data_IF_199290094913
#
_entry.id   IF_199290094913
#
_cell.length_a   1.000
_cell.length_b   1.000
_cell.length_c   1.000
_cell.angle_alpha   90.00
_cell.angle_beta   90.00
_cell.angle_gamma   90.00
#
_symmetry.space_group_name_H-M   'P 1'
#
loop_
_entity.id
_entity.type
_entity.pdbx_description
1 polymer ?
#
# COMPACT_ATOMS: atom_id res chain seq x y z
N UNK A 1 2.37 3.38 -7.56
CA UNK A 1 3.70 3.64 -7.53
C UNK A 1 3.64 5.14 -6.97
N UNK A 2 4.52 5.73 -7.25
CA UNK A 2 4.86 6.98 -6.84
C UNK A 2 4.39 7.79 -5.68
N UNK A 3 2.50 7.98 -6.13
CA UNK A 3 1.80 8.73 -4.36
C UNK A 3 2.41 7.42 -3.51
N UNK A 4 1.86 6.02 -3.40
CA UNK A 4 2.40 5.36 -2.40
C UNK A 4 3.72 5.10 -2.33
N UNK A 5 4.79 5.68 -2.81
CA UNK A 5 6.20 5.77 -2.50
C UNK A 5 6.33 6.98 -1.73
N UNK A 6 5.94 8.29 -1.97
CA UNK A 6 5.75 9.23 -1.80
C UNK A 6 5.38 9.60 -0.29
N UNK A 7 4.10 8.88 -0.02
CA UNK A 7 3.18 8.46 1.06
C UNK A 7 3.87 7.52 2.41
N UNK A 8 4.97 7.25 2.30
CA UNK A 8 5.81 6.28 2.64
C UNK A 8 5.22 4.98 2.71
N UNK A 9 4.20 4.36 2.15
CA UNK A 9 3.69 3.52 1.61
C UNK A 9 4.09 2.25 0.91
N UNK A 10 4.09 1.11 1.07
CA UNK A 10 4.36 -0.01 0.32
C UNK A 10 3.26 -1.04 -0.46
N UNK A 11 3.97 -1.57 -1.31
CA UNK A 11 2.49 -2.32 -2.41
C UNK A 11 3.41 -3.45 -3.13
N UNK A 12 1.97 -4.47 -2.34
CA UNK A 12 2.49 -5.78 -2.52
C UNK A 12 1.99 -6.60 -3.84
N UNK A 13 2.30 -7.15 -4.79
CA UNK A 13 1.58 -8.24 -5.18
C UNK A 13 1.23 -9.13 -4.93
N UNK A 14 0.51 -9.59 -4.98
CA UNK A 14 -0.59 -11.31 -4.90
C UNK A 14 -1.43 -11.99 -5.92
N UNK A 15 -0.36 -13.13 -6.52
CA UNK A 15 -1.13 -13.80 -7.70
C UNK A 15 -1.72 -14.84 -6.99
N UNK A 16 -3.00 -14.72 -7.11
CA UNK A 16 -3.77 -15.53 -7.09
C UNK A 16 -3.76 -17.14 -8.05
N UNK A 17 -3.88 -18.25 -7.37
CA UNK A 17 -3.40 -19.47 -7.64
C UNK A 17 -4.92 -19.99 -9.05
N UNK A 18 -5.15 -19.24 -9.50
CA UNK A 18 -6.27 -19.42 -9.82
C UNK A 18 -6.24 -18.38 -11.02
N UNK A 19 -5.23 -17.84 -11.34
CA UNK A 19 -5.69 -16.62 -12.33
C UNK A 19 -5.78 -15.50 -11.49
N UNK A 20 -5.62 -13.75 -11.62
CA UNK A 20 -5.62 -12.57 -11.32
C UNK A 20 -4.67 -12.28 -10.36
N UNK A 21 -4.70 -11.10 -10.16
CA UNK A 21 -3.20 -10.44 -9.57
C UNK A 21 -3.93 -9.36 -8.18
N UNK A 22 -3.87 -9.91 -6.68
CA UNK A 22 -4.25 -8.67 -5.74
C UNK A 22 -3.07 -7.52 -5.85
N UNK A 23 -3.35 -6.09 -5.39
CA UNK A 23 -2.32 -5.05 -4.72
C UNK A 23 -2.54 -5.19 -3.84
N UNK A 24 -1.58 -5.08 -2.85
CA UNK A 24 -2.32 -4.77 -1.45
C UNK A 24 -1.18 -3.65 -1.20
N UNK A 25 -2.00 -2.10 -1.01
CA UNK A 25 -0.99 -1.00 -0.80
C UNK A 25 -1.12 -0.79 1.33
N UNK A 26 -0.27 -0.54 1.42
CA UNK A 26 0.20 -0.51 2.99
C UNK A 26 0.63 1.03 3.26
N UNK A 27 -0.27 1.66 4.00
CA UNK A 27 -0.07 3.02 4.20
C UNK A 27 0.32 3.14 5.52
N UNK A 28 1.76 4.05 5.82
CA UNK A 28 1.47 4.55 7.54
C UNK A 28 -0.06 5.29 7.43
N UNK A 29 -0.28 4.97 9.41
CA UNK A 29 -1.41 5.64 9.99
C UNK A 29 -1.11 7.59 9.77
N UNK A 30 -2.13 8.18 9.64
CA UNK A 30 -1.81 9.36 9.59
C UNK A 30 -1.47 9.52 11.22
N UNK A 31 -0.04 10.03 11.87
CA UNK A 31 -0.06 10.77 12.95
C UNK A 31 -0.66 12.20 13.09
N UNK A 32 -2.15 11.70 13.91
CA UNK A 32 -2.92 12.76 14.12
C UNK A 32 -1.57 13.64 14.85
N UNK A 33 -0.97 14.76 14.35
CA UNK A 33 -0.71 15.67 14.94
C UNK A 33 -1.46 16.51 15.80
N UNK A 34 -1.76 15.72 16.85
CA UNK A 34 -2.39 16.61 17.94
C UNK A 34 -1.83 17.90 18.32
N UNK A 35 -1.99 19.22 17.42
CA UNK A 35 -1.35 20.22 17.91
C UNK A 35 -2.16 20.97 19.14
#
# INVERSE_FOLDING_TARGET
KRIVDSAGGTIKAENREYGGCRFVIELPKQKDEII
#
